data_IF_389235238353
#
_entry.id   IF_389235238353
#
_cell.length_a   1.000
_cell.length_b   1.000
_cell.length_c   1.000
_cell.angle_alpha   90.00
_cell.angle_beta   90.00
_cell.angle_gamma   90.00
#
_symmetry.space_group_name_H-M   'P 1'
#
loop_
_entity.id
_entity.type
_entity.pdbx_description
1 polymer ?
#
# COMPACT_ATOMS: atom_id res chain seq x y z
N UNK A 1 -22.15 1.18 -9.62
CA UNK A 1 -21.35 1.95 -9.55
C UNK A 1 -21.29 2.89 -8.22
N UNK A 2 -22.39 3.33 -8.09
CA UNK A 2 -22.32 3.95 -6.13
C UNK A 2 -21.63 3.18 -5.33
N UNK A 3 -21.68 1.98 -5.05
CA UNK A 3 -21.29 0.70 -4.14
C UNK A 3 -19.71 1.33 -4.61
N UNK A 4 -19.04 1.39 -5.45
CA UNK A 4 -17.40 1.30 -5.82
C UNK A 4 -17.17 2.26 -5.60
N UNK A 5 -17.57 3.24 -5.99
CA UNK A 5 -17.65 5.13 -5.98
C UNK A 5 -17.15 5.14 -4.35
N UNK A 6 -18.02 4.94 -3.76
CA UNK A 6 -17.86 5.14 -2.01
C UNK A 6 -16.77 3.84 -1.24
N UNK A 7 -16.50 2.65 -1.71
CA UNK A 7 -15.33 1.86 -1.56
C UNK A 7 -13.90 3.01 -2.12
N UNK A 8 -13.92 3.62 -3.50
CA UNK A 8 -12.57 4.01 -3.61
C UNK A 8 -12.50 5.25 -2.78
N UNK A 9 -13.79 6.25 -2.29
CA UNK A 9 -13.66 7.26 -1.20
C UNK A 9 -12.71 6.85 -0.52
N UNK A 10 -12.53 5.66 0.06
CA UNK A 10 -12.45 4.93 1.55
C UNK A 10 -10.62 3.79 1.59
N UNK A 11 -10.39 4.08 0.01
CA UNK A 11 -9.34 3.38 -0.28
C UNK A 11 -8.01 4.76 -0.37
N UNK A 12 -8.68 5.77 -0.87
CA UNK A 12 -7.13 7.04 -0.77
C UNK A 12 -7.12 7.78 0.02
N UNK A 13 -7.71 7.68 1.18
CA UNK A 13 -7.29 8.15 2.90
C UNK A 13 -6.55 7.17 3.17
N UNK A 14 -6.71 5.74 2.96
CA UNK A 14 -5.81 4.82 3.36
C UNK A 14 -4.49 4.35 3.07
N UNK A 15 -4.18 4.51 1.57
CA UNK A 15 -3.09 4.72 1.46
C UNK A 15 -2.60 5.50 1.47
N UNK A 16 -2.86 6.94 2.04
CA UNK A 16 -1.81 8.07 2.56
C UNK A 16 -1.57 8.13 3.47
N UNK A 17 -2.68 6.89 3.96
CA UNK A 17 -2.15 6.53 5.96
C UNK A 17 -1.10 5.62 6.22
N UNK A 18 -1.38 4.43 5.24
CA UNK A 18 -0.22 3.10 5.05
C UNK A 18 1.16 3.86 4.28
N UNK A 19 0.88 5.36 3.98
CA UNK A 19 2.47 5.79 3.85
C UNK A 19 2.93 6.57 4.54
N UNK A 20 1.93 7.17 5.67
CA UNK A 20 2.32 7.70 7.07
C UNK A 20 2.99 6.38 7.68
N UNK A 21 2.51 5.52 7.44
CA UNK A 21 3.23 4.38 8.55
C UNK A 21 4.59 3.98 8.05
N UNK A 22 4.48 3.68 6.65
CA UNK A 22 5.90 3.23 6.77
C UNK A 22 6.37 4.22 6.83
N UNK A 23 6.72 5.07 6.36
CA UNK A 23 7.51 6.29 6.78
C UNK A 23 7.85 6.61 8.75
N UNK A 24 6.85 5.98 9.41
CA UNK A 24 6.83 5.93 10.99
C UNK A 24 7.63 4.46 11.02
N UNK A 25 7.46 3.25 10.45
CA UNK A 25 8.22 1.80 10.15
C UNK A 25 10.35 2.67 10.58
N UNK A 26 9.82 2.92 9.06
CA UNK A 26 11.21 3.66 8.82
C UNK A 26 11.99 4.59 9.86
N UNK A 27 11.34 5.49 10.60
CA UNK A 27 11.91 6.11 12.00
C UNK A 27 12.24 5.37 12.72
N UNK A 28 11.15 4.45 13.39
CA UNK A 28 11.33 3.49 14.53
C UNK A 28 12.29 2.43 14.22
N UNK A 29 12.42 1.73 12.95
CA UNK A 29 13.88 1.47 13.36
C UNK A 29 15.31 1.72 12.89
N UNK A 30 15.21 3.45 12.53
CA UNK A 30 16.53 4.34 12.78
C UNK A 30 16.49 4.33 14.44
N UNK A 31 15.90 4.09 15.08
CA UNK A 31 15.82 4.53 16.42
C UNK A 31 15.69 3.15 17.72
N UNK A 32 15.80 2.21 16.65
CA UNK A 32 16.33 0.42 17.67
C UNK A 32 14.85 0.05 17.53
N UNK A 33 13.88 0.87 17.85
CA UNK A 33 12.54 0.62 18.32
C UNK A 33 11.81 -0.54 17.33
N UNK A 34 12.41 -1.65 16.98
CA UNK A 34 12.16 -2.91 16.15
C UNK A 34 10.83 -3.13 16.61
N UNK A 35 10.58 -3.52 17.62
CA UNK A 35 8.85 -4.01 18.21
C UNK A 35 7.69 -3.51 17.60
N UNK A 36 7.94 -1.69 17.41
CA UNK A 36 6.81 -0.84 17.77
C UNK A 36 7.13 -0.85 15.75
N UNK A 37 8.16 -0.87 15.17
CA UNK A 37 7.95 -1.12 14.06
C UNK A 37 7.62 -1.94 13.34
N UNK A 38 7.16 -3.37 13.38
CA UNK A 38 7.21 -4.30 13.18
C UNK A 38 5.26 -4.32 13.15
N UNK A 39 5.06 -3.48 14.23
CA UNK A 39 3.26 -3.64 14.94
C UNK A 39 2.95 -2.64 13.77
N UNK A 40 3.41 -1.65 13.20
CA UNK A 40 3.14 -0.86 12.13
C UNK A 40 3.11 -1.49 11.04
N UNK A 41 4.46 -2.57 10.73
CA UNK A 41 4.46 -2.92 9.32
C UNK A 41 3.54 -3.94 9.21
N UNK A 42 2.78 -4.62 10.18
CA UNK A 42 1.58 -5.12 10.52
C UNK A 42 0.57 -5.02 9.91
N UNK A 43 0.37 -3.78 10.91
CA UNK A 43 -1.03 -2.88 10.39
C UNK A 43 -0.81 -2.96 8.71
N UNK A 44 -0.05 -2.14 8.24
CA UNK A 44 0.41 -1.98 6.63
C UNK A 44 0.10 -2.91 5.51
N UNK A 45 0.78 -3.83 5.99
CA UNK A 45 0.35 -5.56 5.28
C UNK A 45 -1.04 -6.06 5.41
N UNK A 46 -1.73 -5.50 6.48
CA UNK A 46 -3.44 -6.00 6.25
C UNK A 46 -4.06 -5.00 5.63
N UNK A 47 -3.68 -3.83 5.72
CA UNK A 47 -3.89 -2.80 4.80
C UNK A 47 -4.04 -2.99 3.13
N UNK A 48 -3.23 -3.57 2.62
CA UNK A 48 -2.67 -4.15 1.67
C UNK A 48 -3.47 -5.05 0.66
N UNK A 49 -3.64 -6.37 1.75
CA UNK A 49 -4.39 -7.19 1.60
C UNK A 49 -5.99 -7.02 1.56
N UNK A 50 -6.34 -5.68 2.13
CA UNK A 50 -7.68 -5.18 2.29
C UNK A 50 -7.80 -4.77 0.91
N UNK A 51 -6.82 -3.80 0.26
CA UNK A 51 -6.99 -3.16 -0.78
C UNK A 51 -6.99 -3.91 -1.61
N UNK A 52 -6.27 -5.24 -2.06
CA UNK A 52 -5.69 -6.09 -3.06
C UNK A 52 -7.71 -6.93 -3.35
N UNK A 53 -7.81 -7.66 -1.87
CA UNK A 53 -9.31 -8.07 -2.19
C UNK A 53 -10.35 -6.90 -2.47
N UNK A 54 -10.10 -5.82 -2.15
CA UNK A 54 -11.12 -4.64 -2.90
C UNK A 54 -11.16 -4.38 -4.07
N UNK A 55 -9.88 -4.57 -5.14
CA UNK A 55 -9.35 -4.25 -6.13
C UNK A 55 -9.80 -5.79 -6.96
N UNK A 56 -9.38 -6.88 -6.35
CA UNK A 56 -9.90 -8.01 -7.24
C UNK A 56 -11.27 -8.24 -7.35
N UNK A 57 -12.37 -7.83 -6.49
CA UNK A 57 -13.89 -7.36 -6.33
C UNK A 57 -14.01 -6.57 -7.96
N UNK A 58 -13.37 -5.54 -8.18
CA UNK A 58 -13.39 -4.49 -9.21
C UNK A 58 -12.95 -4.63 -10.75
N UNK A 59 -11.88 -5.97 -10.48
CA UNK A 59 -10.78 -6.19 -11.99
C UNK A 59 -11.18 -5.63 -12.80
N UNK A 60 -12.76 -7.08 -13.22
CA UNK A 60 -13.28 -6.69 -14.87
C UNK A 60 -13.83 -5.06 -15.02
N UNK A 61 -13.77 -3.98 -14.35
CA UNK A 61 -14.02 -2.95 -14.46
C UNK A 61 -12.73 -2.37 -14.51
N UNK A 62 -11.79 -2.68 -14.35
CA UNK A 62 -10.41 -1.78 -14.34
C UNK A 62 -9.56 -2.02 -15.38
N UNK A 63 -8.88 -0.72 -15.87
CA UNK A 63 -7.98 -0.82 -17.31
C UNK A 63 -7.26 -1.53 -17.33
N UNK A 64 -6.53 -2.56 -17.64
CA UNK A 64 -4.75 -3.18 -17.51
C UNK A 64 -4.32 -2.19 -17.21
N UNK A 65 -4.05 -3.11 -15.48
CA UNK A 65 -2.74 -1.93 -14.82
C UNK A 65 -1.87 -3.07 -14.23
N UNK A 66 -0.65 -2.84 -13.32
CA UNK A 66 0.26 -3.48 -12.98
C UNK A 66 0.01 -3.55 -11.19
N UNK A 67 -1.12 -3.85 -11.25
CA UNK A 67 -1.52 -3.95 -9.43
C UNK A 67 -0.85 -4.94 -8.86
N UNK A 68 -1.36 -5.70 -9.60
CA UNK A 68 -0.98 -7.51 -9.17
C UNK A 68 0.25 -7.40 -9.26
N UNK A 69 1.40 -7.60 -10.06
CA UNK A 69 2.65 -7.47 -10.09
C UNK A 69 3.35 -6.25 -8.73
N UNK A 70 2.61 -5.21 -9.03
CA UNK A 70 3.36 -4.14 -7.45
C UNK A 70 2.62 -5.28 -6.36
N UNK A 71 1.52 -5.64 -6.16
CA UNK A 71 0.95 -6.12 -4.93
C UNK A 71 1.84 -6.92 -4.52
N UNK A 72 2.50 -8.27 -5.45
CA UNK A 72 3.41 -9.11 -4.72
C UNK A 72 4.40 -8.48 -5.02
N UNK A 73 5.09 -7.35 -5.52
CA UNK A 73 6.44 -7.51 -4.92
C UNK A 73 6.47 -6.03 -3.95
N UNK A 74 5.48 -5.65 -3.34
CA UNK A 74 5.57 -4.77 -1.81
C UNK A 74 5.17 -6.07 -0.75
N UNK A 75 4.48 -7.00 -0.93
CA UNK A 75 4.26 -8.02 -0.09
C UNK A 75 6.11 -8.90 0.06
N UNK A 76 6.32 -9.04 -0.95
CA UNK A 76 8.00 -10.05 -1.00
C UNK A 76 8.83 -8.94 -0.21
N UNK A 77 8.81 -7.83 -0.50
CA UNK A 77 9.57 -6.38 0.38
C UNK A 77 9.04 -6.43 1.69
N UNK A 78 7.88 -6.37 2.39
CA UNK A 78 7.47 -6.63 3.76
C UNK A 78 7.78 -7.89 4.30
N UNK A 79 7.75 -8.92 3.28
CA UNK A 79 8.12 -10.06 3.91
C UNK A 79 9.92 -10.29 4.13
N UNK A 80 10.66 -10.16 3.27
CA UNK A 80 11.67 -9.56 3.94
C UNK A 80 12.40 -8.45 4.72
N UNK A 81 11.73 -8.13 5.13
CA UNK A 81 11.77 -7.01 6.53
C UNK A 81 11.46 -7.94 7.55
N UNK A 82 10.26 -8.69 8.06
CA UNK A 82 10.30 -9.87 9.27
C UNK A 82 11.00 -10.93 9.15
N UNK A 83 11.41 -11.18 7.56
CA UNK A 83 12.67 -12.36 7.83
C UNK A 83 13.88 -11.82 8.16
N UNK A 84 14.08 -11.07 8.02
CA UNK A 84 15.20 -10.26 8.45
C UNK A 84 15.46 -9.95 9.92
N UNK A 85 14.36 -9.70 10.86
CA UNK A 85 14.43 -9.36 12.28
C UNK A 85 14.11 -10.61 12.41
N UNK A 86 13.43 -11.31 12.32
CA UNK A 86 13.41 -13.47 13.12
C UNK A 86 14.79 -13.85 12.65
N UNK A 87 15.19 -13.63 11.49
CA UNK A 87 16.52 -14.26 11.82
C UNK A 87 17.50 -13.56 12.31
N UNK A 88 17.31 -12.48 13.34
CA UNK A 88 17.89 -11.40 13.69
C UNK A 88 20.20 -11.08 13.02
N UNK A 89 19.24 -10.89 11.56
CA UNK A 89 20.28 -10.24 10.59
C UNK A 89 19.63 -8.91 10.50
N UNK A 90 19.67 -8.23 11.56
CA UNK A 90 19.56 -6.79 11.68
C UNK A 90 20.15 -5.89 10.57
N UNK A 91 21.08 -6.31 9.60
CA UNK A 91 21.71 -5.66 8.72
C UNK A 91 21.30 -4.58 7.76
N UNK A 92 20.65 -3.19 8.15
CA UNK A 92 20.16 -2.33 6.95
C UNK A 92 18.40 -2.78 6.95
N UNK A 93 18.12 -3.20 7.63
CA UNK A 93 15.88 -2.74 7.62
C UNK A 93 15.73 -1.12 7.28
N UNK A 94 16.80 -0.49 7.72
CA UNK A 94 15.97 0.83 7.49
C UNK A 94 16.76 1.23 5.91
N UNK A 95 17.80 1.18 5.61
CA UNK A 95 18.05 1.18 4.24
C UNK A 95 17.25 0.13 3.09
N UNK A 96 16.60 -0.98 3.21
CA UNK A 96 15.96 -1.53 3.19
C UNK A 96 14.38 -1.25 2.91
N UNK A 97 13.86 -0.34 3.92
CA UNK A 97 12.90 0.53 3.79
C UNK A 97 12.65 1.81 2.74
N UNK A 98 13.80 2.37 3.01
CA UNK A 98 14.15 3.66 2.39
C UNK A 98 14.20 3.22 0.80
N UNK A 99 14.72 2.32 0.73
CA UNK A 99 15.69 2.42 -1.23
C UNK A 99 14.36 1.29 -2.02
N UNK A 100 13.70 0.08 -1.34
CA UNK A 100 13.33 -0.93 -1.64
C UNK A 100 11.88 -0.43 -1.41
N UNK A 101 10.94 -0.33 -0.11
CA UNK A 101 9.98 -0.12 0.03
C UNK A 101 8.89 0.62 -0.24
N UNK A 102 9.44 2.18 0.26
CA UNK A 102 8.90 3.20 -0.10
C UNK A 102 8.68 3.40 -1.54
N UNK A 103 9.86 3.16 -2.40
CA UNK A 103 9.34 3.27 -4.05
C UNK A 103 8.62 2.54 -4.66
N UNK A 104 8.37 1.01 -4.26
CA UNK A 104 7.87 0.01 -4.42
C UNK A 104 6.38 0.32 -4.06
N UNK A 105 6.34 1.07 -2.50
CA UNK A 105 4.82 1.78 -1.94
C UNK A 105 4.37 2.77 -2.89
N UNK A 106 4.98 3.95 -3.36
CA UNK A 106 5.00 5.15 -3.82
C UNK A 106 4.52 4.73 -5.49
N UNK A 107 5.45 3.19 -6.23
CA UNK A 107 4.93 3.43 -7.40
C UNK A 107 3.28 1.97 -7.45
N UNK A 108 3.26 1.07 -6.67
CA UNK A 108 1.88 0.52 -6.38
C UNK A 108 0.91 1.38 -5.84
N UNK A 109 0.76 2.25 -5.07
CA UNK A 109 -0.09 3.48 -4.64
C UNK A 109 -0.64 4.20 -5.77
N UNK A 110 0.36 4.92 -6.77
CA UNK A 110 0.39 5.53 -8.10
C UNK A 110 -0.68 4.82 -9.26
N UNK A 111 -0.25 3.62 -9.20
CA UNK A 111 -1.31 2.85 -9.97
C UNK A 111 -2.76 2.54 -9.43
N UNK A 112 -2.55 2.25 -8.72
CA UNK A 112 -4.24 2.03 -7.42
C UNK A 112 -4.51 3.51 -7.83
N UNK A 113 -4.03 4.71 -8.03
CA UNK A 113 -4.74 5.96 -7.76
C UNK A 113 -5.47 5.98 -9.50
N UNK A 114 -4.56 5.89 -10.36
CA UNK A 114 -4.34 5.79 -11.75
C UNK A 114 -5.88 4.95 -12.29
N UNK A 115 -5.48 3.34 -11.76
CA UNK A 115 -6.91 2.78 -12.09
C UNK A 115 -7.82 2.89 -11.55
N UNK A 116 -8.01 3.22 -10.27
CA UNK A 116 -9.22 3.76 -9.61
C UNK A 116 -10.05 5.15 -9.89
N UNK A 117 -9.45 6.11 -10.98
CA UNK A 117 -9.85 7.78 -11.25
C UNK A 117 -10.52 6.99 -12.08
N UNK A 118 -11.41 6.16 -12.78
CA UNK A 118 -12.53 6.14 -13.63
C UNK A 118 -13.79 6.34 -13.01
N UNK A 119 -13.72 6.24 -11.39
CA UNK A 119 -14.60 6.31 -10.36
C UNK A 119 -14.52 7.61 -9.81
N UNK A 120 -13.57 8.31 -9.78
CA UNK A 120 -13.35 9.55 -9.30
C UNK A 120 -13.94 11.13 -10.10
N UNK A 121 -15.29 10.26 -11.13
CA UNK A 121 -15.70 11.64 -12.13
C UNK A 121 -17.06 11.98 -11.12
N UNK A 122 -16.91 13.24 -10.89
CA UNK A 122 -17.42 14.15 -10.40
C UNK A 122 -19.66 14.21 -11.00
N UNK A 123 -20.28 14.23 -10.13
CA UNK A 123 -21.58 14.39 -10.87
C UNK A 123 -22.54 15.11 -11.59
N UNK A 124 -21.78 16.15 -12.15
CA UNK A 124 -21.76 17.21 -12.52
C UNK A 124 -22.32 16.90 -14.24
N UNK A 125 -22.52 15.85 -15.05
CA UNK A 125 -22.95 15.52 -16.31
C UNK A 125 -24.24 15.60 -16.56
N UNK A 126 -25.30 15.56 -15.67
CA UNK A 126 -26.39 15.35 -16.21
C UNK A 126 -27.21 17.15 -15.53
N UNK A 127 -26.60 17.91 -15.28
CA UNK A 127 -27.78 19.02 -15.45
C UNK A 127 -27.38 19.62 -17.33
N UNK A 128 -28.94 19.16 -18.02
CA UNK A 128 -28.70 19.54 -19.47
C UNK A 128 -30.83 19.15 -18.95
#
# INVERSE_FOLDING_TARGET
MDKNIQVVKHIFPLLRTMEKGINHVQKQLSELRYEEALTVLEDTMHGIMCIEKVIQNMQEMLPDSQIDVLTTKIKDCMSKVVDNYENKTESNLEEHIEKEMLPIFSDWKAEIEKSLSIFSVSPDILSN
#
